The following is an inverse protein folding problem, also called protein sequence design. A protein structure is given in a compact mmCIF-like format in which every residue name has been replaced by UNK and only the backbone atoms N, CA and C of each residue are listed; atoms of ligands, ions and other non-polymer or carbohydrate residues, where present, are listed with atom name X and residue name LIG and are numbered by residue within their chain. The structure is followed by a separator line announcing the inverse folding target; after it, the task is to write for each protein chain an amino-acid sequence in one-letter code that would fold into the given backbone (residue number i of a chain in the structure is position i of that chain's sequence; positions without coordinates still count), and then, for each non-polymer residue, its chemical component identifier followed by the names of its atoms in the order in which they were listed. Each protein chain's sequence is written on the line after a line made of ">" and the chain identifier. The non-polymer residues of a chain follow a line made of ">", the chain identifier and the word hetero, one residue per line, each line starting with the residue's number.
data_IF_084425177300
#
_entry.id   IF_084425177300
#
_cell.length_a   1.000
_cell.length_b   1.000
_cell.length_c   1.000
_cell.angle_alpha   90.00
_cell.angle_beta   90.00
_cell.angle_gamma   90.00
#
_symmetry.space_group_name_H-M   'P 1'
#
loop_
_entity.id
_entity.type
_entity.pdbx_description
1 polymer ?
#
# COMPACT_ATOMS: atom_id res chain seq x y z
N UNK A 1 2.64 -30.35 -69.12
CA UNK A 1 3.32 -30.08 -67.91
C UNK A 1 2.56 -28.31 -67.60
N UNK A 2 2.33 -28.26 -66.74
CA UNK A 2 2.45 -27.04 -65.74
C UNK A 2 1.11 -27.19 -64.57
N UNK A 3 1.96 -27.29 -63.63
CA UNK A 3 1.77 -27.86 -62.28
C UNK A 3 0.80 -26.09 -61.51
N UNK A 4 -0.51 -26.76 -61.12
CA UNK A 4 -0.84 -24.98 -60.24
C UNK A 4 -0.10 -24.73 -58.83
N UNK A 5 0.12 -23.44 -58.49
CA UNK A 5 0.87 -22.75 -57.36
C UNK A 5 0.35 -23.59 -56.12
N UNK A 6 0.88 -24.14 -55.42
CA UNK A 6 0.33 -24.49 -53.76
C UNK A 6 1.68 -23.35 -53.09
N UNK A 7 0.82 -22.76 -52.36
CA UNK A 7 1.39 -22.01 -51.27
C UNK A 7 0.15 -21.03 -50.09
N UNK A 8 -0.82 -22.13 -49.95
CA UNK A 8 -1.83 -21.54 -48.82
C UNK A 8 -1.17 -22.07 -47.63
N UNK A 9 -0.17 -21.26 -46.52
CA UNK A 9 0.83 -21.36 -45.88
C UNK A 9 0.13 -21.97 -44.71
N UNK A 10 -0.01 -23.26 -43.82
CA UNK A 10 -0.87 -23.40 -42.65
C UNK A 10 -0.16 -23.08 -41.53
N UNK A 11 -0.50 -22.06 -40.84
CA UNK A 11 0.13 -21.51 -39.81
C UNK A 11 -1.09 -22.10 -38.36
N UNK A 12 -1.28 -22.98 -38.08
CA UNK A 12 -1.89 -23.48 -37.15
C UNK A 12 -1.21 -24.60 -36.26
N UNK A 13 0.10 -24.61 -35.75
CA UNK A 13 0.78 -25.43 -34.58
C UNK A 13 1.13 -24.74 -34.01
N UNK A 14 2.14 -23.72 -33.79
CA UNK A 14 2.86 -22.56 -33.27
C UNK A 14 2.79 -21.53 -32.15
N UNK A 15 1.68 -21.31 -32.11
CA UNK A 15 1.01 -20.25 -31.53
C UNK A 15 0.88 -20.59 -29.75
N UNK A 16 1.64 -19.64 -29.16
CA UNK A 16 1.88 -19.66 -27.64
C UNK A 16 2.04 -18.49 -27.17
N UNK A 17 0.75 -18.62 -26.05
CA UNK A 17 0.83 -17.05 -25.11
C UNK A 17 1.53 -17.44 -23.96
N UNK A 18 1.92 -16.32 -23.20
CA UNK A 18 3.00 -16.57 -22.45
C UNK A 18 2.94 -15.02 -21.40
N UNK A 19 2.45 -15.14 -19.95
CA UNK A 19 2.46 -14.21 -19.23
C UNK A 19 3.85 -13.93 -17.77
N UNK A 20 4.25 -13.03 -17.57
CA UNK A 20 5.13 -12.80 -16.67
C UNK A 20 4.78 -13.55 -15.25
N UNK A 21 3.87 -14.13 -15.18
CA UNK A 21 3.34 -15.06 -13.65
C UNK A 21 4.26 -16.36 -14.52
N UNK A 22 4.36 -16.66 -15.33
CA UNK A 22 4.50 -17.92 -15.65
C UNK A 22 3.32 -18.75 -16.94
N UNK A 23 2.43 -17.89 -17.23
CA UNK A 23 1.62 -18.88 -17.14
C UNK A 23 1.40 -18.98 -18.82
N UNK A 24 1.20 -20.35 -19.29
CA UNK A 24 1.41 -20.45 -20.86
C UNK A 24 0.86 -21.62 -21.31
N UNK A 25 -0.02 -20.71 -22.64
CA UNK A 25 -1.49 -21.28 -23.28
C UNK A 25 -0.96 -21.50 -24.31
N UNK A 26 -0.85 -23.03 -25.17
CA UNK A 26 -0.98 -23.35 -26.20
C UNK A 26 -1.89 -22.96 -27.10
N UNK A 27 -2.30 -22.82 -28.22
CA UNK A 27 -2.85 -22.34 -29.32
C UNK A 27 -4.13 -21.53 -28.58
N UNK A 28 -3.60 -19.91 -28.21
CA UNK A 28 -4.83 -19.63 -27.53
C UNK A 28 -5.89 -19.15 -28.68
N UNK A 29 -6.75 -19.17 -28.24
CA UNK A 29 -8.07 -17.98 -28.52
C UNK A 29 -8.13 -16.61 -28.12
N UNK A 30 -9.13 -15.99 -29.14
CA UNK A 30 -9.17 -14.58 -28.59
C UNK A 30 -9.97 -13.98 -27.00
N UNK A 31 -10.74 -15.37 -26.62
CA UNK A 31 -11.04 -15.00 -25.17
C UNK A 31 -10.04 -14.94 -24.42
N UNK A 32 -8.84 -15.77 -24.25
CA UNK A 32 -7.58 -16.31 -23.54
C UNK A 32 -6.73 -14.96 -23.93
N UNK A 33 -6.87 -14.66 -24.90
CA UNK A 33 -5.94 -13.04 -25.18
C UNK A 33 -6.53 -11.99 -24.71
N UNK A 34 -8.02 -11.87 -24.50
CA UNK A 34 -8.52 -10.77 -23.18
C UNK A 34 -8.33 -11.12 -22.03
N UNK A 35 -8.29 -12.06 -21.42
CA UNK A 35 -8.33 -12.74 -20.05
C UNK A 35 -6.54 -12.03 -20.10
N UNK A 36 -5.56 -12.31 -20.66
CA UNK A 36 -4.49 -12.35 -20.11
C UNK A 36 -4.23 -10.67 -20.21
N UNK A 37 -4.88 -10.30 -21.58
CA UNK A 37 -4.82 -8.32 -21.19
C UNK A 37 -5.81 -7.74 -19.84
N UNK A 38 -6.47 -8.58 -19.40
CA UNK A 38 -7.33 -8.06 -18.17
C UNK A 38 -6.38 -8.40 -17.10
N UNK A 39 -5.40 -8.75 -16.63
CA UNK A 39 -4.88 -9.21 -15.84
C UNK A 39 -3.89 -7.70 -15.91
N UNK A 40 -3.25 -8.27 -16.97
CA UNK A 40 -2.25 -6.68 -16.76
C UNK A 40 -2.04 -5.47 -15.95
N UNK A 41 -1.29 -5.34 -15.37
CA UNK A 41 -0.82 -3.94 -14.48
C UNK A 41 -1.27 -4.63 -13.21
N UNK A 42 -1.47 -5.89 -13.16
CA UNK A 42 -1.64 -6.45 -11.37
C UNK A 42 -0.37 -6.89 -10.77
N UNK A 43 0.26 -7.11 -9.56
CA UNK A 43 1.37 -7.77 -9.50
C UNK A 43 1.53 -8.56 -10.27
N UNK A 44 2.78 -8.90 -10.57
CA UNK A 44 3.04 -9.93 -11.17
C UNK A 44 2.76 -10.13 -12.58
N UNK A 45 2.22 -9.35 -13.19
CA UNK A 45 1.08 -9.61 -14.45
C UNK A 45 1.82 -7.86 -15.72
N UNK A 46 3.26 -7.83 -15.35
CA UNK A 46 3.44 -6.48 -15.89
C UNK A 46 3.98 -6.81 -17.96
N UNK A 47 3.71 -7.60 -18.72
CA UNK A 47 3.80 -8.58 -20.34
C UNK A 47 2.59 -9.57 -19.89
N UNK A 48 2.50 -9.41 -21.57
CA UNK A 48 1.77 -10.69 -22.39
C UNK A 48 2.63 -11.05 -23.36
N UNK A 49 3.00 -12.17 -23.83
CA UNK A 49 4.18 -12.92 -25.05
C UNK A 49 3.38 -13.86 -26.27
N UNK A 50 2.52 -13.49 -27.30
CA UNK A 50 2.32 -13.88 -28.65
C UNK A 50 2.87 -14.37 -29.55
N UNK A 51 3.65 -15.97 -29.15
CA UNK A 51 4.74 -16.50 -30.05
C UNK A 51 4.34 -16.86 -30.82
N UNK A 52 4.63 -17.24 -32.12
CA UNK A 52 4.04 -17.79 -32.80
C UNK A 52 5.66 -18.57 -34.12
N UNK A 53 6.66 -18.67 -33.15
CA UNK A 53 7.69 -19.51 -32.87
C UNK A 53 9.11 -18.90 -34.24
N UNK A 54 10.22 -19.34 -34.19
CA UNK A 54 11.49 -19.10 -34.98
C UNK A 54 11.80 -17.18 -34.65
N UNK A 55 11.43 -16.28 -33.58
CA UNK A 55 11.66 -15.07 -33.25
C UNK A 55 10.70 -14.53 -33.82
N UNK A 56 9.34 -15.35 -33.74
CA UNK A 56 8.21 -14.62 -34.61
C UNK A 56 7.13 -14.06 -33.06
N UNK A 57 7.11 -13.13 -32.61
CA UNK A 57 6.32 -12.91 -31.10
C UNK A 57 5.60 -11.44 -31.73
N UNK A 58 4.40 -10.95 -30.39
CA UNK A 58 3.88 -9.87 -30.56
C UNK A 58 3.59 -9.65 -28.93
N UNK A 59 3.96 -8.98 -28.37
CA UNK A 59 4.33 -8.24 -26.63
C UNK A 59 3.68 -7.37 -26.69
N UNK A 60 3.01 -7.65 -25.49
CA UNK A 60 2.15 -6.36 -24.82
C UNK A 60 2.52 -5.93 -23.70
N UNK A 61 2.72 -5.03 -23.47
CA UNK A 61 2.75 -4.19 -21.93
C UNK A 61 2.39 -3.37 -21.54
N UNK A 62 1.31 -2.85 -20.44
CA UNK A 62 0.90 -1.67 -19.34
C UNK A 62 -0.25 -2.71 -19.13
N UNK A 63 -1.39 -1.76 -18.83
CA UNK A 63 -2.72 -1.78 -17.94
C UNK A 63 -3.70 -1.11 -18.77
N UNK A 64 -4.94 -1.83 -18.29
CA UNK A 64 -6.40 -0.45 -18.24
C UNK A 64 -6.64 0.31 -18.40
N UNK A 65 -5.90 0.85 -17.15
CA UNK A 65 -5.63 2.16 -16.50
C UNK A 65 -4.66 3.34 -17.50
N UNK A 66 -3.48 2.59 -17.96
CA UNK A 66 -2.44 3.12 -18.37
C UNK A 66 -2.52 3.72 -19.75
N UNK A 67 -3.29 2.52 -20.27
CA UNK A 67 -2.86 2.15 -22.24
C UNK A 67 -1.83 0.68 -22.04
N UNK A 68 -1.57 0.12 -22.87
CA UNK A 68 -0.61 -0.42 -24.00
C UNK A 68 -0.04 0.15 -24.64
N UNK A 69 1.40 -0.40 -24.80
CA UNK A 69 2.39 -0.32 -25.61
C UNK A 69 2.26 -2.18 -26.10
N UNK A 70 2.97 -1.74 -27.54
CA UNK A 70 3.00 -3.64 -28.33
C UNK A 70 4.08 -3.34 -28.83
N UNK A 71 4.54 -3.87 -29.07
CA UNK A 71 6.10 -4.54 -29.62
C UNK A 71 5.76 -6.09 -30.78
N UNK A 72 6.86 -5.76 -31.38
CA UNK A 72 6.96 -7.16 -32.60
C UNK A 72 7.99 -7.25 -32.94
N UNK A 73 8.25 -8.73 -33.30
CA UNK A 73 9.41 -8.89 -33.93
C UNK A 73 9.41 -10.25 -35.03
N UNK A 74 10.43 -10.20 -36.01
CA UNK A 74 10.02 -10.63 -37.32
C UNK A 74 11.09 -11.26 -37.54
N UNK A 75 11.65 -12.44 -36.92
CA UNK A 75 12.44 -13.95 -37.29
C UNK A 75 13.75 -13.14 -36.81
N UNK A 76 14.18 -12.12 -36.46
CA UNK A 76 15.81 -11.81 -36.14
C UNK A 76 15.33 -10.02 -35.32
N UNK A 77 16.34 -10.33 -34.37
CA UNK A 77 16.22 -9.04 -33.41
C UNK A 77 15.97 -7.98 -34.38
N UNK A 78 17.09 -7.62 -35.32
CA UNK A 78 16.93 -6.24 -36.52
C UNK A 78 15.65 -6.07 -37.19
N UNK A 79 14.46 -6.74 -36.77
CA UNK A 79 13.41 -7.03 -36.94
C UNK A 79 12.80 -6.63 -35.93
N UNK A 80 12.85 -6.06 -35.15
CA UNK A 80 11.83 -5.63 -33.59
C UNK A 80 11.31 -3.95 -34.04
N UNK A 81 10.02 -4.00 -33.96
CA UNK A 81 9.10 -2.92 -33.60
C UNK A 81 8.68 -2.14 -32.42
N UNK A 82 8.40 -1.20 -32.15
CA UNK A 82 7.27 -0.74 -31.08
C UNK A 82 6.38 0.41 -31.76
N UNK A 83 4.83 0.33 -31.39
CA UNK A 83 4.05 0.79 -31.72
C UNK A 83 4.28 2.39 -31.17
N UNK A 84 4.57 3.52 -32.04
CA UNK A 84 4.77 5.01 -31.66
C UNK A 84 3.93 5.53 -30.74
N UNK A 85 2.55 5.09 -30.66
CA UNK A 85 1.37 5.10 -29.62
C UNK A 85 1.46 4.13 -28.30
N UNK A 86 1.70 5.07 -26.69
CA UNK A 86 1.81 4.55 -25.94
C UNK A 86 0.52 4.11 -24.90
N UNK A 87 -0.33 4.63 -25.28
CA UNK A 87 -1.59 4.29 -24.42
C UNK A 87 -2.76 4.22 -25.09
N UNK A 88 -2.12 2.96 -26.59
CA UNK A 88 -3.41 2.30 -27.09
C UNK A 88 -4.26 1.21 -25.63
N UNK A 89 -5.58 1.80 -25.97
CA UNK A 89 -6.68 1.23 -25.55
C UNK A 89 -7.11 -0.08 -24.89
N UNK A 90 -7.54 -0.55 -24.49
CA UNK A 90 -7.47 -2.04 -24.11
C UNK A 90 -8.48 -2.61 -25.21
N UNK A 91 -9.47 -2.04 -25.60
CA UNK A 91 -10.74 -2.91 -26.81
C UNK A 91 -9.49 -2.77 -28.53
N UNK A 92 -8.61 -2.02 -28.53
CA UNK A 92 -7.91 -1.95 -29.44
C UNK A 92 -6.48 -2.60 -29.55
N UNK A 93 -6.29 -2.77 -28.04
CA UNK A 93 -5.40 -3.95 -28.14
C UNK A 93 -5.23 -5.28 -28.29
N UNK A 94 -6.89 -5.72 -27.85
CA UNK A 94 -7.36 -6.84 -28.07
C UNK A 94 -8.09 -7.41 -29.16
N UNK A 95 -8.07 -6.39 -30.09
CA UNK A 95 -7.89 -6.39 -31.77
C UNK A 95 -6.66 -6.80 -32.62
N UNK A 96 -5.45 -5.85 -32.12
CA UNK A 96 -4.95 -6.23 -32.94
C UNK A 96 -4.22 -7.66 -31.93
N UNK A 97 -3.98 -7.92 -31.26
CA UNK A 97 -3.67 -9.35 -30.84
C UNK A 97 -4.38 -10.70 -31.47
N UNK A 98 -5.66 -10.21 -31.86
CA UNK A 98 -6.84 -10.99 -32.55
C UNK A 98 -6.79 -11.14 -33.68
N UNK A 99 -5.93 -10.29 -34.67
CA UNK A 99 -5.86 -9.70 -35.42
C UNK A 99 -4.13 -10.67 -35.82
N UNK A 100 -3.07 -10.46 -35.28
CA UNK A 100 -2.01 -11.22 -35.13
C UNK A 100 -1.70 -13.11 -35.19
N UNK A 101 -2.99 -13.07 -33.88
CA UNK A 101 -3.62 -14.61 -34.20
C UNK A 101 -3.87 -15.15 -34.82
N UNK A 102 -4.74 -14.47 -35.68
CA UNK A 102 -6.08 -14.81 -37.15
C UNK A 102 -4.96 -14.98 -38.59
N UNK A 103 -4.09 -13.47 -38.56
CA UNK A 103 -3.29 -13.63 -39.39
C UNK A 103 -3.75 -11.97 -40.46
N UNK A 104 -4.51 -11.82 -40.14
CA UNK A 104 -5.15 -10.33 -40.80
C UNK A 104 -4.20 -9.14 -40.42
N UNK A 105 -4.85 -8.06 -41.09
CA UNK A 105 -4.10 -7.11 -41.20
C UNK A 105 -3.66 -6.06 -40.05
N UNK A 106 -3.47 -6.53 -38.85
CA UNK A 106 -3.09 -6.03 -37.72
C UNK A 106 -1.90 -5.00 -37.80
N UNK A 107 -1.07 -5.11 -38.52
CA UNK A 107 -0.27 -4.29 -38.51
C UNK A 107 -0.05 -2.83 -38.86
N UNK A 108 -1.59 -2.60 -39.80
CA UNK A 108 -1.58 -1.08 -40.39
C UNK A 108 -2.95 -0.63 -38.64
N UNK A 109 -3.13 -1.26 -38.12
CA UNK A 109 -3.84 -1.08 -36.96
C UNK A 109 -3.21 0.35 -35.94
N UNK A 110 -2.12 0.36 -36.17
CA UNK A 110 -0.88 1.25 -35.64
C UNK A 110 0.52 1.56 -35.80
N UNK A 111 0.87 2.52 -36.00
CA UNK A 111 2.42 3.35 -36.47
C UNK A 111 3.32 2.32 -35.69
N UNK A 112 3.97 2.12 -36.68
CA UNK A 112 5.47 1.01 -36.23
C UNK A 112 6.65 2.05 -36.39
N UNK A 113 7.69 1.84 -35.05
CA UNK A 113 8.99 2.55 -34.84
C UNK A 113 9.82 1.23 -34.84
N UNK A 114 11.11 1.27 -35.88
CA UNK A 114 11.60 -0.06 -35.32
C UNK A 114 12.80 0.31 -34.06
N UNK A 115 12.89 -0.70 -33.23
CA UNK A 115 13.62 -0.65 -31.94
C UNK A 115 12.72 -1.04 -30.98
N UNK A 116 13.41 -0.90 -30.20
CA UNK A 116 12.30 -0.78 -28.39
C UNK A 116 11.49 -0.23 -28.52
N UNK A 117 9.94 -0.11 -27.74
CA UNK A 117 9.34 1.20 -27.65
C UNK A 117 9.80 1.95 -26.11
N UNK A 118 9.54 3.18 -25.68
CA UNK A 118 9.28 3.44 -24.28
C UNK A 118 8.27 2.83 -23.83
N UNK A 119 8.09 1.92 -22.46
CA UNK A 119 7.16 1.79 -22.07
C UNK A 119 6.12 2.92 -21.53
N UNK A 120 5.23 3.07 -21.59
CA UNK A 120 4.11 3.88 -21.37
C UNK A 120 4.93 4.38 -19.91
N UNK A 121 5.48 5.84 -19.09
CA UNK A 121 6.33 5.53 -17.94
C UNK A 121 4.80 5.43 -17.08
N UNK A 122 5.64 4.21 -16.06
CA UNK A 122 4.82 4.40 -15.72
C UNK A 122 4.70 5.44 -14.40
N UNK A 123 3.29 5.43 -14.58
CA UNK A 123 2.72 6.78 -13.89
C UNK A 123 2.52 8.14 -13.91
N UNK A 124 1.36 9.14 -14.54
CA UNK A 124 1.41 10.49 -14.55
C UNK A 124 2.46 11.02 -13.58
N UNK A 125 2.92 11.85 -13.42
CA UNK A 125 3.40 13.23 -12.40
C UNK A 125 2.56 12.98 -11.36
N UNK A 126 3.29 13.04 -10.22
CA UNK A 126 1.67 13.08 -8.51
C UNK A 126 1.31 14.27 -8.74
N UNK A 127 -0.36 13.75 -9.39
CA UNK A 127 -1.14 15.44 -9.57
C UNK A 127 -1.27 16.01 -8.16
N UNK A 128 -1.36 17.09 -8.73
CA UNK A 128 -1.40 18.15 -7.68
C UNK A 128 -2.11 17.33 -6.29
N UNK A 129 -3.31 16.83 -6.80
CA UNK A 129 -3.74 16.06 -5.40
C UNK A 129 -3.12 14.71 -4.38
N UNK A 130 -2.42 14.32 -5.08
CA UNK A 130 -1.25 13.64 -4.62
C UNK A 130 -0.06 13.89 -3.56
N UNK A 131 0.56 15.14 -3.94
CA UNK A 131 1.30 16.00 -2.89
C UNK A 131 0.52 16.65 -2.05
N UNK A 132 -0.80 16.95 -1.92
CA UNK A 132 -1.49 17.52 -1.52
C UNK A 132 -1.90 16.88 -0.25
N UNK A 133 -1.70 15.58 -0.63
CA UNK A 133 -2.47 14.74 0.31
C UNK A 133 -1.30 13.78 1.43
N UNK A 134 0.19 13.94 0.57
CA UNK A 134 1.02 13.07 1.24
C UNK A 134 1.34 14.71 2.40
N UNK A 135 0.90 16.10 1.93
CA UNK A 135 1.38 16.75 3.08
C UNK A 135 0.31 16.97 3.97
N UNK A 136 -0.62 16.37 3.98
CA UNK A 136 -1.54 16.26 4.90
C UNK A 136 -1.50 15.41 5.98
N UNK A 137 -1.22 13.65 5.11
CA UNK A 137 -0.32 12.88 6.40
C UNK A 137 0.65 13.20 7.29
N UNK A 138 1.74 13.96 6.08
CA UNK A 138 2.70 13.82 7.14
C UNK A 138 2.29 15.68 8.18
N UNK A 139 1.42 16.38 7.97
CA UNK A 139 1.02 17.67 8.64
C UNK A 139 0.45 16.98 10.03
N UNK A 140 -0.40 15.58 9.76
CA UNK A 140 -1.31 14.67 10.69
C UNK A 140 -0.36 13.94 11.51
N UNK A 141 0.93 13.53 11.02
CA UNK A 141 1.84 12.84 11.62
C UNK A 141 2.86 13.72 12.69
N UNK A 142 2.72 15.04 11.87
CA UNK A 142 3.81 16.15 12.93
C UNK A 142 2.98 16.38 14.31
N UNK A 143 1.81 17.06 13.75
CA UNK A 143 0.93 17.04 15.27
C UNK A 143 0.34 15.64 15.79
N UNK A 144 0.23 14.54 14.96
CA UNK A 144 0.69 13.45 16.68
C UNK A 144 1.83 13.08 17.43
N UNK A 145 2.99 13.14 16.81
CA UNK A 145 4.10 13.66 17.45
C UNK A 145 4.33 14.72 18.64
N UNK A 146 3.66 15.33 18.40
CA UNK A 146 3.78 17.06 19.13
C UNK A 146 2.98 16.23 20.51
N UNK A 147 1.55 15.91 20.28
CA UNK A 147 0.78 15.86 21.08
C UNK A 147 1.17 14.27 21.38
N UNK A 148 2.09 13.70 21.11
CA UNK A 148 2.74 12.44 21.64
C UNK A 148 3.32 12.92 23.06
N UNK A 149 4.12 14.00 22.33
CA UNK A 149 5.42 14.82 23.46
C UNK A 149 4.89 15.71 24.65
N UNK A 150 3.37 16.14 24.32
CA UNK A 150 2.69 16.85 25.54
C UNK A 150 2.03 16.32 26.38
N UNK A 151 1.53 15.11 25.46
CA UNK A 151 0.91 13.79 26.70
C UNK A 151 1.93 13.42 27.86
N UNK A 152 3.09 12.95 26.82
CA UNK A 152 3.99 12.18 27.62
C UNK A 152 4.61 13.05 29.36
N UNK A 153 4.75 14.34 28.70
CA UNK A 153 5.59 15.61 29.48
C UNK A 153 4.24 16.08 30.46
N UNK A 154 3.26 16.05 30.19
CA UNK A 154 2.46 16.31 31.16
C UNK A 154 2.05 14.96 32.49
N UNK A 155 1.99 13.63 31.72
CA UNK A 155 1.98 12.45 32.39
C UNK A 155 3.48 12.90 33.35
N UNK A 156 4.56 13.19 32.66
CA UNK A 156 5.28 13.20 33.70
C UNK A 156 5.99 14.26 34.75
N UNK A 157 5.28 15.67 34.30
CA UNK A 157 5.02 16.58 35.50
C UNK A 157 3.59 15.86 36.35
N UNK A 158 2.59 14.98 36.06
CA UNK A 158 1.96 14.77 37.02
C UNK A 158 2.84 13.86 37.87
N UNK A 159 3.62 12.56 37.51
CA UNK A 159 3.72 11.88 38.30
C UNK A 159 5.06 11.85 39.43
N UNK A 160 5.55 13.91 38.79
CA UNK A 160 6.61 14.55 40.27
C UNK A 160 5.63 14.84 41.43
N UNK A 161 4.58 15.33 41.25
CA UNK A 161 3.60 15.81 41.95
C UNK A 161 3.14 14.86 42.76
N UNK A 162 2.61 14.08 42.30
CA UNK A 162 1.53 12.56 42.62
C UNK A 162 2.03 12.47 44.06
N UNK A 163 0.98 11.89 44.88
CA UNK A 163 1.00 11.35 46.02
C UNK A 163 0.77 9.63 45.95
N UNK A 164 1.60 9.00 46.37
CA UNK A 164 1.18 7.24 45.70
C UNK A 164 0.42 6.72 47.50
N UNK A 165 -0.61 6.02 46.56
CA UNK A 165 -1.64 5.61 48.04
C UNK A 165 -1.74 4.15 47.94
N UNK A 166 -2.30 3.06 48.80
CA UNK A 166 -2.85 1.54 48.24
C UNK A 166 -4.13 1.87 47.87
N UNK A 167 -4.57 1.06 46.84
CA UNK A 167 -5.91 0.64 46.53
C UNK A 167 -6.58 -0.54 46.07
N UNK A 168 -7.47 -0.61 45.74
CA UNK A 168 -7.90 -2.11 45.62
C UNK A 168 -9.04 -2.51 44.22
N UNK A 169 -8.79 -2.98 43.51
CA UNK A 169 -9.68 -2.81 42.74
C UNK A 169 -11.15 -3.86 43.07
N UNK A 170 -12.74 -3.03 43.05
CA UNK A 170 -13.32 -3.57 43.58
C UNK A 170 -14.34 -3.65 42.70
N UNK A 171 -14.49 -3.22 41.34
CA UNK A 171 -15.48 -4.58 40.05
C UNK A 171 -14.53 -4.07 38.62
N UNK A 172 -14.89 -4.57 37.85
CA UNK A 172 -14.67 -4.54 36.50
C UNK A 172 -15.58 -4.06 35.77
N UNK A 173 -15.59 -3.20 35.18
CA UNK A 173 -16.81 -2.81 34.26
C UNK A 173 -16.62 -2.57 32.28
N UNK A 174 -17.38 -2.93 31.72
CA UNK A 174 -17.31 -3.18 30.23
C UNK A 174 -17.78 -4.60 29.75
N UNK A 175 -17.95 -5.04 28.95
CA UNK A 175 -18.78 -5.79 28.00
C UNK A 175 -17.14 -6.84 27.65
N UNK A 176 -16.96 -5.85 26.44
CA UNK A 176 -15.67 -6.46 25.35
C UNK A 176 -14.62 -5.93 26.14
N UNK A 177 -14.61 -5.19 26.32
CA UNK A 177 -13.27 -3.88 27.08
C UNK A 177 -13.36 -4.19 28.13
N UNK A 178 -12.84 -4.67 29.46
CA UNK A 178 -12.41 -4.64 30.77
C UNK A 178 -11.74 -2.60 31.36
N UNK A 179 -12.03 -1.99 31.83
CA UNK A 179 -12.07 -1.41 33.25
C UNK A 179 -12.34 -1.85 34.29
N UNK A 180 -11.02 -1.35 35.11
CA UNK A 180 -11.26 -1.34 36.63
C UNK A 180 -11.53 -0.04 37.11
N UNK A 181 -12.72 -0.59 38.35
CA UNK A 181 -12.97 0.33 39.39
C UNK A 181 -12.12 0.12 40.30
N UNK A 182 -10.98 1.24 40.81
CA UNK A 182 -10.69 1.13 42.04
C UNK A 182 -11.25 1.64 43.12
N UNK A 183 -11.11 1.60 44.37
CA UNK A 183 -11.17 2.36 45.83
C UNK A 183 -10.09 2.76 46.51
N UNK A 184 -9.91 3.63 46.87
CA UNK A 184 -8.95 4.16 47.79
C UNK A 184 -9.04 4.76 48.80
N UNK A 185 -7.92 5.05 49.58
CA UNK A 185 -8.00 6.47 50.49
C UNK A 185 -7.02 7.49 50.24
N UNK A 186 -7.52 8.39 50.35
CA UNK A 186 -6.19 9.73 50.15
C UNK A 186 -5.73 9.99 51.52
N UNK A 187 -4.85 10.99 51.83
CA UNK A 187 -3.98 11.29 52.74
C UNK A 187 -4.51 11.77 54.11
N UNK A 188 -5.87 11.72 53.98
CA UNK A 188 -6.70 12.29 55.05
C UNK A 188 -7.21 11.25 55.18
N UNK A 189 -7.28 10.48 54.65
CA UNK A 189 -8.22 9.04 55.21
C UNK A 189 -9.56 9.27 54.99
N UNK A 190 -10.13 9.71 53.30
CA UNK A 190 -11.13 9.91 52.97
C UNK A 190 -11.20 8.90 52.00
N UNK A 191 -12.40 8.07 51.70
CA UNK A 191 -12.37 7.17 50.51
C UNK A 191 -13.24 7.85 49.28
N UNK A 192 -12.51 6.94 48.24
CA UNK A 192 -12.55 7.81 46.65
C UNK A 192 -12.81 6.14 46.08
N UNK A 193 -13.23 6.69 44.58
CA UNK A 193 -13.51 5.53 43.39
C UNK A 193 -12.96 6.58 42.55
N UNK A 194 -12.00 5.79 41.87
CA UNK A 194 -11.66 6.12 39.79
C UNK A 194 -11.84 4.75 39.26
N UNK A 195 -12.12 4.93 38.20
CA UNK A 195 -12.37 4.49 37.05
C UNK A 195 -10.65 4.64 35.90
N UNK A 196 -10.65 3.60 35.60
CA UNK A 196 -9.61 3.12 34.49
C UNK A 196 -10.17 4.12 33.71
N UNK A 197 -9.12 5.03 32.70
CA UNK A 197 -9.60 5.70 31.47
C UNK A 197 -9.01 4.48 30.16
N UNK A 198 -8.49 3.52 30.62
CA UNK A 198 -7.98 2.73 29.23
C UNK A 198 -8.79 1.22 29.66
N UNK A 199 -9.41 1.08 28.71
CA UNK A 199 -10.51 -0.49 28.67
C UNK A 199 -9.26 -1.69 27.52
N UNK A 200 -9.40 -2.44 27.92
CA UNK A 200 -8.65 -3.54 27.82
C UNK A 200 -9.22 -5.08 27.66
N UNK A 201 -8.88 -5.68 26.60
CA UNK A 201 -9.31 -7.30 26.18
C UNK A 201 -7.65 -8.33 26.15
N UNK A 202 -7.52 -9.17 26.61
CA UNK A 202 -8.22 -9.58 28.30
C UNK A 202 -8.38 -8.37 29.24
N UNK A 203 -8.97 -8.41 30.56
CA UNK A 203 -8.37 -7.54 31.52
C UNK A 203 -7.26 -7.06 31.82
N UNK A 204 -7.27 -6.27 31.87
CA UNK A 204 -5.74 -5.95 32.50
C UNK A 204 -5.74 -6.44 34.20
N UNK A 205 -6.64 -6.04 35.10
CA UNK A 205 -6.58 -6.46 36.46
C UNK A 205 -7.68 -7.12 36.28
N UNK A 206 -7.68 -7.48 37.87
CA UNK A 206 -8.72 -8.66 38.67
C UNK A 206 -9.41 -7.60 39.73
N UNK A 207 -10.82 -8.33 39.95
CA UNK A 207 -11.16 -7.70 41.70
C UNK A 207 -10.36 -8.26 42.38
N UNK A 208 -10.40 -7.49 43.19
CA UNK A 208 -9.46 -8.09 44.85
C UNK A 208 -8.20 -7.52 44.47
N UNK A 209 -7.31 -7.38 43.58
CA UNK A 209 -6.28 -6.64 43.20
C UNK A 209 -5.77 -5.66 43.76
N UNK A 210 -4.77 -5.85 44.76
CA UNK A 210 -4.00 -4.35 45.20
C UNK A 210 -3.29 -3.28 44.14
N UNK A 211 -3.60 -2.48 44.09
CA UNK A 211 -2.63 -1.55 43.26
C UNK A 211 -2.61 -0.20 43.43
N UNK A 212 -1.40 0.11 42.69
CA UNK A 212 -0.54 1.61 43.33
C UNK A 212 -1.98 2.69 42.83
N UNK A 213 -2.28 3.85 43.37
CA UNK A 213 -2.94 5.23 42.70
C UNK A 213 -1.94 6.27 42.86
N UNK A 214 -1.77 7.15 42.15
CA UNK A 214 -1.11 8.15 42.12
C UNK A 214 -2.40 9.62 41.83
N UNK A 215 -2.30 10.50 43.09
CA UNK A 215 -3.39 11.43 42.75
C UNK A 215 -2.53 12.60 43.10
N UNK A 216 -2.86 13.66 42.79
CA UNK A 216 -2.20 14.98 42.95
C UNK A 216 -2.90 15.69 44.06
N UNK A 217 -2.38 16.15 45.25
CA UNK A 217 -3.80 16.67 45.93
C UNK A 217 -3.78 18.16 46.34
N UNK A 218 -3.23 18.85 45.23
CA UNK A 218 -3.10 20.30 45.26
C UNK A 218 -4.06 20.77 43.88
N UNK A 219 -3.94 19.29 43.03
CA UNK A 219 -4.72 19.74 41.92
C UNK A 219 -6.42 19.67 42.53
N UNK A 220 -7.62 20.59 42.33
CA UNK A 220 -8.97 20.61 42.70
C UNK A 220 -9.58 19.35 42.04
N UNK A 221 -9.28 19.07 40.93
CA UNK A 221 -9.32 17.47 39.84
C UNK A 221 -9.65 16.63 40.49
N UNK A 222 -8.45 16.51 41.60
CA UNK A 222 -7.59 15.39 42.00
C UNK A 222 -8.50 13.83 41.40
N UNK A 223 -9.89 13.88 42.28
CA UNK A 223 -10.70 12.71 41.99
C UNK A 223 -10.62 12.62 40.64
N UNK A 224 -10.67 13.52 39.79
CA UNK A 224 -10.79 12.94 37.78
C UNK A 224 -9.27 12.58 37.12
N UNK A 225 -8.08 12.99 38.29
CA UNK A 225 -7.36 12.80 37.55
C UNK A 225 -6.41 12.11 38.36
N UNK A 226 -6.79 11.27 39.00
CA UNK A 226 -5.93 10.35 39.99
C UNK A 226 -6.09 8.77 39.09
N UNK A 227 -5.03 8.20 38.75
CA UNK A 227 -4.86 7.04 38.18
C UNK A 227 -4.17 5.91 38.88
N UNK A 228 -4.18 5.01 37.89
CA UNK A 228 -3.56 3.61 38.70
C UNK A 228 -2.37 3.45 38.16
N UNK A 229 -1.08 3.54 39.08
CA UNK A 229 -0.28 3.25 38.82
C UNK A 229 0.49 2.20 37.89
N UNK A 230 0.10 2.04 36.83
CA UNK A 230 0.34 0.85 35.43
C UNK A 230 0.56 1.23 33.84
N UNK A 231 1.39 0.68 33.50
CA UNK A 231 2.28 1.49 32.21
C UNK A 231 1.56 1.86 31.30
N UNK A 232 -0.04 0.72 30.90
CA UNK A 232 -1.15 0.99 30.00
C UNK A 232 -2.18 2.87 30.16
N UNK A 233 -2.20 2.57 31.87
CA UNK A 233 -3.10 3.49 32.07
C UNK A 233 -1.95 5.23 31.87
N UNK A 234 -1.17 4.71 31.96
CA UNK A 234 0.20 6.14 32.15
C UNK A 234 0.52 6.42 30.60
N UNK A 235 0.78 5.28 29.60
CA UNK A 235 1.15 5.82 28.95
C UNK A 235 0.66 5.25 27.24
N UNK A 236 -0.56 4.76 27.42
CA UNK A 236 -0.88 4.15 26.38
C UNK A 236 -1.49 5.66 25.24
N UNK A 237 -2.32 6.38 25.49
CA UNK A 237 -2.41 7.65 24.41
C UNK A 237 -0.90 8.30 23.71
N UNK A 238 0.37 8.57 25.05
CA UNK A 238 1.21 9.05 24.54
C UNK A 238 2.39 7.59 23.15
N UNK A 239 2.00 6.77 23.64
CA UNK A 239 2.58 4.95 23.15
C UNK A 239 1.63 5.93 21.27
N UNK A 240 0.66 5.42 21.69
CA UNK A 240 -0.54 5.39 20.32
C UNK A 240 -0.11 6.54 19.72
N UNK A 241 -0.13 7.96 20.20
CA UNK A 241 0.52 9.15 19.39
C UNK A 241 1.58 8.89 18.51
N UNK A 242 2.58 8.30 19.36
CA UNK A 242 3.83 8.48 18.88
C UNK A 242 4.06 7.26 17.63
N UNK A 243 3.54 6.15 17.59
CA UNK A 243 3.53 5.06 16.82
C UNK A 243 2.18 5.95 15.04
N UNK A 244 1.15 6.29 15.52
CA UNK A 244 0.45 7.20 14.48
C UNK A 244 1.34 8.27 13.57
N UNK A 245 2.49 8.78 14.87
CA UNK A 245 3.27 9.68 14.28
C UNK A 245 4.29 9.89 13.43
N UNK A 246 4.86 9.04 14.05
CA UNK A 246 6.18 8.03 12.99
C UNK A 246 5.41 7.55 11.55
N UNK A 247 4.46 6.87 11.58
CA UNK A 247 3.52 6.30 10.30
C UNK A 247 3.31 7.48 9.31
N UNK A 248 2.74 8.15 9.49
CA UNK A 248 2.66 9.36 9.24
C UNK A 248 3.17 10.61 9.18
N UNK A 249 4.37 10.52 9.40
CA UNK A 249 5.10 11.65 9.10
C UNK A 249 7.08 10.73 7.99
N UNK A 250 6.86 9.61 8.79
CA UNK A 250 8.34 8.45 7.95
C UNK A 250 7.94 8.63 6.92
N UNK A 251 6.97 7.77 6.61
CA UNK A 251 6.25 7.35 4.85
C UNK A 251 6.61 8.37 3.85
N UNK A 252 5.60 9.94 3.87
CA UNK A 252 6.19 10.76 3.10
C UNK A 252 7.65 11.15 3.00
N UNK A 253 8.23 11.22 4.60
CA UNK A 253 9.75 11.90 4.67
C UNK A 253 10.25 10.84 4.19
N UNK A 254 10.74 9.77 3.78
CA UNK A 254 11.40 9.25 3.23
C UNK A 254 10.64 8.79 1.77
N UNK A 255 9.84 8.88 1.54
CA UNK A 255 9.54 9.38 -0.14
C UNK A 255 10.44 10.53 -0.58
N UNK A 256 10.14 11.38 0.50
CA UNK A 256 11.05 12.93 -0.01
C UNK A 256 12.90 12.82 -0.09
N UNK A 257 13.23 12.04 1.09
CA UNK A 257 14.36 12.06 0.96
C UNK A 257 14.82 11.04 -0.23
N UNK A 258 14.35 10.10 -0.40
CA UNK A 258 14.55 9.52 -1.68
C UNK A 258 14.49 9.70 -3.21
N UNK A 259 13.49 10.69 -3.05
CA UNK A 259 13.79 11.54 -4.37
C UNK A 259 14.78 12.37 -4.18
N UNK A 260 15.40 13.22 -3.33
CA UNK A 260 16.20 14.17 -3.14
C UNK A 260 17.39 13.69 -3.75
N UNK A 261 17.89 12.34 -3.44
CA UNK A 261 18.69 11.78 -3.35
C UNK A 261 19.21 11.74 -5.20
N UNK A 262 18.08 11.28 -5.60
CA UNK A 262 17.78 10.68 -7.25
C UNK A 262 18.53 12.13 -7.95
N UNK A 263 18.31 13.68 -7.64
CA UNK A 263 18.10 14.55 -8.31
C UNK A 263 19.40 15.10 -8.21
N UNK A 264 20.75 14.80 -8.23
CA UNK A 264 22.09 15.11 -8.22
C UNK A 264 22.45 14.57 -9.32
N UNK A 265 22.96 15.04 -10.83
CA UNK A 265 23.62 14.32 -11.72
C UNK A 265 24.85 14.85 -10.82
N UNK A 266 25.97 13.77 -11.20
CA UNK A 266 27.56 13.92 -11.04
C UNK A 266 28.20 14.77 -12.10
N UNK A 267 28.67 16.30 -11.86
CA UNK A 267 28.99 17.09 -12.39
C UNK A 267 30.43 16.16 -13.09
N UNK A 268 30.32 16.07 -14.55
CA UNK A 268 31.58 15.73 -14.96
C UNK A 268 31.38 17.45 -15.95
#
# INVERSE_FOLDING_TARGET
>A
MAQPCSACGRLDLSMKLTTEDGTTIRKPDSSQLKAALDRLGLPGNGFAILDAGRQRYVQVAGSRADGYVVEYREGSEDKHYSSTVTDMPHAQMVALLDGYLNGSEWKRMVAWRRGFGRRPASRPAPSKGSKVFLGLFFGAGVAALILSGYLAFDRHQFLQRALLVDGHVVRLTGRDTYRAVVEYSDHLGQRHTLESTVGSHPAAYVEGEQVKVAYDPEDPAYLYNARIVGFQELWFGSVMALIFGIGFSGIPLAHWLLRRRKGKPARR
#
